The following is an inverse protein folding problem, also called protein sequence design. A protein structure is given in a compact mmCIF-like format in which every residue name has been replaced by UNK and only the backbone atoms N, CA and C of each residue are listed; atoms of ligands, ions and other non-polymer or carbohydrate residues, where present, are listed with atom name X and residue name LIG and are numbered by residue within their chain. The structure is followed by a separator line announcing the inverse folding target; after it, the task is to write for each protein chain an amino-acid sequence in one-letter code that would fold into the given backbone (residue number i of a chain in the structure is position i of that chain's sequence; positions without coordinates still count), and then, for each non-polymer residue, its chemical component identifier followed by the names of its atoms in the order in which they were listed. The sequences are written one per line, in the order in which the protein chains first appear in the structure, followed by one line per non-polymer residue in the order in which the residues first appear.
data_IF_217649594170
#
_entry.id   IF_217649594170
#
_cell.length_a   1.000
_cell.length_b   1.000
_cell.length_c   1.000
_cell.angle_alpha   90.00
_cell.angle_beta   90.00
_cell.angle_gamma   90.00
#
_symmetry.space_group_name_H-M   'P 1'
#
loop_
_entity.id
_entity.type
_entity.pdbx_description
1 polymer ?
#
# COMPACT_ATOMS: atom_id res chain seq x y z
N UNK A 1 -7.17 -19.39 6.92
CA UNK A 1 -6.00 -20.04 5.92
C UNK A 1 -6.45 -19.84 4.40
N UNK A 2 -7.78 -19.30 3.72
CA UNK A 2 -7.97 -18.95 2.28
C UNK A 2 -7.21 -17.40 2.09
N UNK A 3 -7.14 -16.54 2.79
CA UNK A 3 -6.50 -15.56 2.92
C UNK A 3 -4.89 -15.26 2.36
N UNK A 4 -4.24 -16.54 3.34
CA UNK A 4 -2.97 -16.33 2.82
C UNK A 4 -2.94 -16.80 1.67
N UNK A 5 -3.44 -18.18 1.01
CA UNK A 5 -3.77 -18.85 -0.36
C UNK A 5 -4.20 -17.44 -1.85
N UNK A 6 -4.82 -16.32 -0.99
CA UNK A 6 -5.73 -15.47 -1.64
C UNK A 6 -3.92 -14.48 -2.39
N UNK A 7 -3.45 -14.21 -0.93
CA UNK A 7 -2.95 -13.42 -0.74
C UNK A 7 -1.16 -13.87 -1.88
N UNK A 8 -1.03 -14.48 -1.35
CA UNK A 8 -0.16 -15.85 -1.98
C UNK A 8 -0.06 -16.22 -3.50
N UNK A 9 -0.90 -15.93 -4.14
CA UNK A 9 -1.72 -16.01 -5.80
C UNK A 9 -1.21 -14.22 -6.58
N UNK A 10 -1.88 -13.30 -5.63
CA UNK A 10 -0.87 -12.26 -6.08
C UNK A 10 -0.24 -12.13 -6.72
N UNK A 11 0.01 -11.62 -7.90
CA UNK A 11 1.60 -11.52 -8.24
C UNK A 11 1.38 -9.68 -9.24
N UNK A 12 2.11 -9.05 -8.42
CA UNK A 12 2.46 -7.68 -8.98
C UNK A 12 3.68 -7.46 -9.42
N UNK A 13 3.93 -7.21 -10.60
CA UNK A 13 5.03 -7.38 -11.62
C UNK A 13 6.13 -5.97 -11.03
N UNK A 14 7.32 -6.08 -11.23
CA UNK A 14 7.94 -5.28 -10.32
C UNK A 14 7.51 -4.49 -8.96
N UNK A 15 6.80 -5.36 -8.27
CA UNK A 15 6.55 -4.97 -7.32
C UNK A 15 7.49 -4.22 -6.09
N UNK A 16 7.24 -2.57 -5.47
CA UNK A 16 7.80 -2.37 -4.41
C UNK A 16 7.65 -3.12 -3.04
N UNK A 17 7.85 -3.19 -1.55
CA UNK A 17 7.67 -3.51 -0.33
C UNK A 17 7.67 -1.85 0.01
N UNK A 18 6.67 -1.47 0.80
CA UNK A 18 6.55 -0.43 1.40
C UNK A 18 5.53 -0.62 2.92
N UNK A 19 6.18 0.46 3.70
CA UNK A 19 5.77 0.68 4.91
C UNK A 19 5.80 2.48 4.97
N UNK A 20 4.53 2.68 4.96
CA UNK A 20 4.21 3.95 5.13
C UNK A 20 3.28 4.08 6.41
N UNK A 21 4.22 5.41 7.25
CA UNK A 21 3.93 5.47 8.50
C UNK A 21 3.22 6.82 8.25
N UNK A 22 1.95 7.12 9.24
CA UNK A 22 0.84 8.13 9.32
C UNK A 22 1.25 8.54 10.52
N UNK A 23 1.13 9.96 11.02
CA UNK A 23 0.41 10.93 11.83
C UNK A 23 -0.05 10.21 12.53
N UNK A 24 -0.56 9.91 13.82
CA UNK A 24 -1.09 9.13 14.70
C UNK A 24 -2.35 10.43 15.02
N UNK A 25 -2.00 11.54 14.96
CA UNK A 25 -2.60 12.94 15.85
C UNK A 25 -2.28 14.00 14.61
N UNK A 26 -3.70 14.78 14.35
CA UNK A 26 -4.06 16.14 14.42
C UNK A 26 -4.80 16.62 14.75
N UNK A 27 -4.15 18.03 15.49
CA UNK A 27 -4.61 18.46 16.95
C UNK A 27 -5.68 17.30 17.70
N UNK A 28 -6.56 17.90 18.16
CA UNK A 28 -7.15 16.64 19.08
C UNK A 28 -7.69 15.19 18.38
N UNK A 29 -7.49 15.22 17.47
CA UNK A 29 -8.05 13.94 16.69
C UNK A 29 -7.30 13.03 16.47
N UNK A 30 -7.24 11.78 16.47
CA UNK A 30 -6.82 10.57 16.54
C UNK A 30 -7.16 9.95 15.36
N UNK A 31 -6.08 9.65 14.47
CA UNK A 31 -6.24 8.33 13.60
C UNK A 31 -7.01 7.29 13.82
N UNK A 32 -8.54 6.70 13.22
CA UNK A 32 -8.31 5.67 12.87
C UNK A 32 -8.58 4.75 11.72
N UNK A 33 -8.95 3.60 11.08
CA UNK A 33 -9.02 2.79 10.42
C UNK A 33 -9.68 3.33 9.28
N UNK A 34 -10.98 4.25 9.47
CA UNK A 34 -11.30 4.67 8.36
C UNK A 34 -10.96 5.95 7.59
N UNK A 35 -10.17 6.96 8.47
CA UNK A 35 -9.87 8.13 8.26
C UNK A 35 -8.23 7.95 7.55
N UNK A 36 -7.40 6.41 7.69
CA UNK A 36 -6.53 5.97 7.77
C UNK A 36 -6.78 5.42 5.83
N UNK A 37 -7.90 4.69 5.30
CA UNK A 37 -8.40 3.99 4.35
C UNK A 37 -8.52 5.49 3.45
N UNK A 38 -9.03 6.23 3.92
CA UNK A 38 -9.19 7.47 3.55
C UNK A 38 -7.78 8.57 2.96
N UNK A 39 -6.84 8.15 3.40
CA UNK A 39 -5.63 9.08 3.20
C UNK A 39 -4.92 8.06 2.09
N UNK A 40 -5.39 6.88 2.29
CA UNK A 40 -4.42 5.95 1.54
C UNK A 40 -5.08 6.10 -0.12
N UNK A 41 -6.51 6.54 0.14
CA UNK A 41 -7.36 6.64 -1.24
C UNK A 41 -6.98 7.59 -2.23
N UNK A 42 -6.39 9.15 -1.06
CA UNK A 42 -5.67 9.98 -1.69
C UNK A 42 -4.79 10.04 -1.94
N UNK A 43 -3.58 9.20 -1.62
CA UNK A 43 -2.24 8.80 -1.79
C UNK A 43 -2.34 8.22 -3.73
N UNK A 44 -2.88 7.08 -3.37
CA UNK A 44 -3.09 6.34 -4.60
C UNK A 44 -3.28 7.17 -6.09
N UNK A 45 -4.58 7.81 -5.58
CA UNK A 45 -4.92 8.96 -6.77
C UNK A 45 -4.14 9.81 -7.25
N UNK A 46 -3.30 10.50 -6.35
CA UNK A 46 -2.14 11.17 -6.72
C UNK A 46 -1.34 10.16 -7.21
N UNK A 47 -0.85 9.43 -6.77
CA UNK A 47 0.59 8.20 -7.25
C UNK A 47 -0.07 8.17 -8.66
N UNK A 48 -0.91 7.79 -8.87
CA UNK A 48 -1.49 7.02 -10.57
C UNK A 48 -1.66 8.39 -11.68
N UNK A 49 -2.26 9.05 -10.75
CA UNK A 49 -2.43 10.67 -11.77
C UNK A 49 -0.96 10.99 -11.84
N UNK A 50 0.32 11.00 -11.13
CA UNK A 50 1.49 11.30 -11.28
C UNK A 50 2.19 10.42 -12.70
N UNK A 51 1.91 9.08 -12.74
CA UNK A 51 2.15 7.64 -13.01
C UNK A 51 1.46 8.07 -15.11
N UNK A 52 0.29 8.23 -14.37
CA UNK A 52 -0.14 7.44 -16.03
C UNK A 52 -1.21 9.55 -16.75
N UNK A 53 -1.02 10.62 -15.72
CA UNK A 53 -1.45 11.44 -16.12
C UNK A 53 -2.89 11.67 -16.51
N UNK A 54 -3.67 11.87 -17.64
CA UNK A 54 -4.99 12.15 -18.32
C UNK A 54 -5.34 10.53 -18.57
N UNK A 55 -4.58 9.70 -18.45
CA UNK A 55 -5.10 8.15 -18.86
C UNK A 55 -5.91 7.40 -17.62
N UNK A 56 -5.16 8.32 -16.48
CA UNK A 56 -5.77 7.74 -15.14
C UNK A 56 -7.61 8.14 -15.17
N UNK A 57 -7.73 10.00 -15.36
CA UNK A 57 -9.09 9.95 -15.39
C UNK A 57 -9.68 9.42 -16.69
N UNK A 58 -9.15 8.91 -17.71
CA UNK A 58 -10.02 9.00 -18.60
C UNK A 58 -10.49 7.85 -19.08
N UNK A 59 -9.39 6.66 -18.89
CA UNK A 59 -9.14 5.16 -18.86
C UNK A 59 -9.22 4.41 -17.85
N UNK A 60 -9.59 5.19 -16.42
CA UNK A 60 -9.42 4.20 -15.62
C UNK A 60 -7.74 3.43 -15.35
N UNK A 61 -6.84 3.75 -15.69
CA UNK A 61 -5.60 3.41 -15.41
C UNK A 61 -4.77 3.42 -14.29
N UNK A 62 -4.57 2.84 -13.97
CA UNK A 62 -3.98 2.54 -12.32
C UNK A 62 -3.15 1.61 -12.05
N UNK A 63 -1.89 1.85 -11.45
CA UNK A 63 -0.84 0.79 -10.38
C UNK A 63 -1.44 -0.25 -9.94
N UNK A 64 -1.02 -1.96 -9.95
CA UNK A 64 -1.58 -2.49 -8.66
C UNK A 64 -0.81 -2.22 -7.63
N UNK A 65 -1.65 -2.38 -6.94
CA UNK A 65 -0.90 -2.19 -5.43
C UNK A 65 -2.28 -3.47 -4.50
N UNK A 66 -1.31 -3.45 -3.43
CA UNK A 66 -2.32 -4.25 -1.95
C UNK A 66 -1.90 -3.44 -0.96
N UNK A 67 -2.84 -3.43 -0.17
CA UNK A 67 -2.35 -2.48 1.23
C UNK A 67 -2.89 -3.40 2.35
N UNK A 68 -2.58 -3.46 3.41
CA UNK A 68 -2.34 -4.31 4.60
C UNK A 68 -2.27 -2.83 5.53
N UNK A 69 -3.36 -2.66 6.69
CA UNK A 69 -3.51 -2.05 8.01
C UNK A 69 -2.61 -2.32 8.64
N UNK A 70 -2.30 -2.30 9.60
CA UNK A 70 -1.34 -2.65 10.70
C UNK A 70 -1.67 -1.57 12.03
N UNK A 71 -2.08 -2.58 13.17
CA UNK A 71 -2.13 -1.71 14.59
C UNK A 71 -0.95 -2.21 15.60
N UNK A 72 -0.14 -1.79 15.63
CA UNK A 72 1.57 -1.90 16.71
C UNK A 72 0.53 -1.87 18.11
N UNK A 73 1.65 -2.58 18.94
CA UNK A 73 1.09 -2.81 20.08
C UNK A 73 1.02 -1.56 21.27
N UNK A 74 1.14 -0.32 20.75
CA UNK A 74 0.95 1.16 20.93
C UNK A 74 0.09 1.42 20.53
N UNK A 75 -1.15 1.40 19.66
CA UNK A 75 -1.92 1.91 19.11
C UNK A 75 -2.14 2.58 18.32
N UNK A 76 -0.57 2.24 17.09
CA UNK A 76 -0.13 3.21 15.97
C UNK A 76 -0.67 2.18 14.61
N UNK A 77 -1.31 3.24 13.73
CA UNK A 77 -1.42 2.43 12.86
C UNK A 77 -0.28 2.86 11.93
N UNK A 78 -0.03 1.61 11.00
CA UNK A 78 0.94 1.82 9.70
C UNK A 78 0.23 1.12 8.77
N UNK A 79 1.25 1.24 7.50
CA UNK A 79 0.47 0.59 6.32
C UNK A 79 1.53 -0.12 5.88
N UNK A 80 1.25 -1.32 5.44
CA UNK A 80 2.36 -2.21 4.81
C UNK A 80 1.60 -2.43 3.53
N UNK A 81 2.34 -2.64 2.56
CA UNK A 81 2.03 -2.70 1.21
C UNK A 81 2.65 -2.75 0.21
N UNK A 82 2.55 -3.55 -0.70
CA UNK A 82 3.38 -3.65 -2.22
C UNK A 82 2.68 -2.96 -3.78
N UNK A 83 3.42 -2.11 -3.96
CA UNK A 83 2.75 -1.09 -5.72
C UNK A 83 3.86 -1.46 -6.66
N UNK A 84 3.05 -1.93 -7.80
CA UNK A 84 3.59 -1.63 -9.01
C UNK A 84 4.77 -1.07 -9.29
N UNK A 85 5.51 -0.99 -9.73
CA UNK A 85 6.67 -0.31 -10.13
C UNK A 85 7.02 -0.05 -11.68
N UNK A 86 6.07 1.01 -12.23
CA UNK A 86 6.26 1.15 -14.15
C UNK A 86 7.90 0.88 -14.68
N UNK A 87 7.87 0.33 -15.17
CA UNK A 87 9.20 -0.28 -16.01
C UNK A 87 10.19 1.06 -16.58
N UNK A 88 9.63 2.46 -16.78
CA UNK A 88 9.82 2.74 -17.65
C UNK A 88 10.47 3.91 -16.48
N UNK A 89 10.44 3.47 -15.04
CA UNK A 89 10.98 4.40 -13.88
C UNK A 89 11.80 3.44 -13.22
N UNK A 90 13.24 3.97 -12.82
CA UNK A 90 14.22 3.42 -11.96
C UNK A 90 13.33 3.28 -10.20
N UNK A 91 14.18 2.32 -9.20
CA UNK A 91 13.40 1.99 -8.47
C UNK A 91 13.78 3.55 -7.43
N UNK A 92 15.41 4.30 -7.42
CA UNK A 92 15.29 5.45 -7.01
C UNK A 92 14.06 6.16 -7.56
N UNK A 93 13.70 6.66 -8.76
CA UNK A 93 13.05 7.77 -9.17
C UNK A 93 11.78 7.15 -8.61
N UNK A 94 10.95 5.82 -8.55
CA UNK A 94 9.64 5.91 -8.24
C UNK A 94 9.53 5.69 -6.45
N UNK A 95 10.86 5.07 -5.54
CA UNK A 95 10.79 5.20 -4.26
C UNK A 95 10.88 6.86 -3.82
N UNK A 96 11.49 7.68 -4.96
CA UNK A 96 11.06 9.03 -4.54
C UNK A 96 9.75 9.53 -4.51
N UNK A 97 8.76 9.42 -5.71
CA UNK A 97 7.82 9.94 -6.39
C UNK A 97 6.61 8.84 -5.05
N UNK A 98 6.49 7.86 -4.90
CA UNK A 98 6.05 7.10 -3.43
C UNK A 98 5.87 8.12 -2.28
N UNK A 99 7.30 8.28 -2.21
CA UNK A 99 7.31 9.63 -0.71
C UNK A 99 7.10 11.13 -0.94
N UNK A 100 7.52 11.98 -1.79
CA UNK A 100 6.48 12.88 -2.30
C UNK A 100 4.78 12.77 -2.18
N UNK A 101 4.31 11.41 -2.95
CA UNK A 101 3.09 11.64 -2.72
C UNK A 101 2.43 11.51 -1.16
N UNK A 102 3.14 10.79 -1.00
CA UNK A 102 2.52 10.08 0.66
C UNK A 102 2.82 11.66 1.78
N UNK A 103 3.33 12.15 1.47
CA UNK A 103 4.15 13.54 2.68
C UNK A 103 3.06 14.47 2.28
N UNK A 104 2.01 14.72 1.17
CA UNK A 104 1.09 15.40 0.64
C UNK A 104 -0.42 15.42 1.14
N UNK A 105 -0.21 14.13 1.58
CA UNK A 105 -1.73 13.79 2.27
C UNK A 105 -1.81 13.98 3.73
N UNK A 106 -2.45 14.01 4.36
CA UNK A 106 -3.04 14.89 5.69
C UNK A 106 -2.37 13.98 6.74
N UNK A 107 -2.63 12.66 6.40
CA UNK A 107 -1.96 11.76 7.87
C UNK A 107 -0.44 11.42 7.27
N UNK A 108 0.44 11.64 6.25
CA UNK A 108 1.74 10.69 5.59
C UNK A 108 2.03 11.48 6.24
N UNK A 109 3.10 10.50 6.98
CA UNK A 109 4.39 11.17 7.99
C UNK A 109 5.90 10.91 7.20
N UNK A 110 7.07 11.61 7.43
CA UNK A 110 7.90 11.38 6.85
C UNK A 110 9.06 10.29 6.48
N UNK A 111 8.34 9.38 7.38
CA UNK A 111 9.41 8.16 7.79
C UNK A 111 8.43 7.43 7.12
N UNK A 112 9.23 7.12 5.97
CA UNK A 112 8.92 6.02 5.30
C UNK A 112 9.70 4.72 4.84
N UNK A 113 9.44 3.24 4.35
CA UNK A 113 10.59 2.41 4.45
C UNK A 113 10.16 1.70 3.19
N UNK A 114 10.57 1.62 1.93
CA UNK A 114 10.35 1.29 0.62
C UNK A 114 11.77 0.38 0.41
N UNK A 115 11.61 -1.27 0.01
CA UNK A 115 12.49 -2.14 -0.18
C UNK A 115 12.22 -2.21 -1.78
N UNK A 116 13.01 -2.68 -2.95
CA UNK A 116 13.09 -3.28 -3.86
C UNK A 116 13.55 -4.53 -3.39
N UNK A 117 12.37 -5.88 -3.74
CA UNK A 117 12.82 -6.97 -3.54
C UNK A 117 13.63 -7.30 -5.14
N UNK A 118 14.68 -7.99 -4.71
CA UNK A 118 15.84 -8.79 -5.81
C UNK A 118 15.77 -10.45 -6.03
N UNK A 119 14.99 -10.90 -5.15
CA UNK A 119 14.61 -12.40 -4.65
C UNK A 119 13.42 -12.48 -4.69
N UNK A 120 13.09 -13.89 -5.24
CA UNK A 120 11.76 -14.68 -4.87
C UNK A 120 11.22 -14.58 -3.30
N UNK A 121 12.86 -14.89 -2.68
CA UNK A 121 12.29 -15.30 -1.49
C UNK A 121 11.96 -13.90 -0.51
N UNK A 122 12.86 -12.67 -1.35
CA UNK A 122 12.64 -11.69 -0.19
C UNK A 122 10.78 -10.93 -1.09
N UNK A 123 10.38 -11.17 -1.94
CA UNK A 123 8.71 -11.31 -2.17
C UNK A 123 7.94 -12.04 -1.42
N UNK A 124 8.48 -13.33 -1.35
CA UNK A 124 7.20 -14.22 -0.42
C UNK A 124 7.73 -13.90 0.91
N UNK A 125 8.76 -13.65 1.07
CA UNK A 125 8.95 -13.03 3.12
C UNK A 125 8.87 -12.11 3.30
N UNK A 126 8.20 -11.32 2.49
CA UNK A 126 7.33 -9.89 2.80
C UNK A 126 5.70 -9.80 2.79
N UNK A 127 5.39 -10.81 1.65
CA UNK A 127 3.94 -11.39 2.02
C UNK A 127 3.49 -11.94 3.47
N UNK A 128 4.74 -12.79 3.90
CA UNK A 128 4.14 -13.43 5.22
C UNK A 128 4.60 -12.54 6.12
N UNK A 129 5.35 -11.47 5.95
CA UNK A 129 5.53 -10.18 6.76
C UNK A 129 4.59 -9.68 7.16
N UNK A 130 3.98 -9.00 6.15
CA UNK A 130 2.53 -8.19 5.88
C UNK A 130 1.23 -8.75 6.94
N UNK A 131 1.48 -10.33 6.30
CA UNK A 131 0.33 -11.04 6.57
C UNK A 131 0.32 -11.75 8.42
N UNK A 132 1.25 -11.32 9.13
CA UNK A 132 1.82 -11.75 10.62
C UNK A 132 -0.25 -11.35 11.20
N UNK A 133 -0.25 -12.58 11.82
CA UNK A 133 -1.47 -12.53 12.62
C UNK A 133 -1.23 -12.17 14.04
N UNK A 134 0.19 -11.72 14.33
CA UNK A 134 0.56 -11.24 15.90
C UNK A 134 -0.20 -9.60 16.19
N UNK A 135 -0.06 -9.12 15.40
CA UNK A 135 -0.45 -7.65 15.16
C UNK A 135 -1.96 -6.94 14.74
N UNK A 136 -3.04 -8.20 14.99
CA UNK A 136 -4.03 -7.94 13.94
C UNK A 136 -5.29 -9.07 14.83
N UNK A 137 -6.06 -7.74 15.10
CA UNK A 137 -7.24 -8.54 15.86
C UNK A 137 -8.92 -9.33 15.09
N UNK A 138 -8.25 -8.63 14.04
CA UNK A 138 -9.31 -9.17 12.41
C UNK A 138 -8.61 -8.72 11.45
N UNK A 139 -7.87 -10.33 10.81
CA UNK A 139 -7.01 -10.72 9.79
C UNK A 139 -7.60 -9.92 8.36
N UNK A 140 -9.25 -10.06 8.72
CA UNK A 140 -10.27 -9.42 7.21
C UNK A 140 -10.16 -8.43 7.45
N UNK A 141 -10.34 -7.54 8.36
CA UNK A 141 -10.53 -6.48 7.87
C UNK A 141 -9.23 -5.76 7.89
N UNK A 142 -8.19 -6.32 7.99
CA UNK A 142 -6.66 -5.36 7.82
C UNK A 142 -6.43 -5.07 6.43
N UNK A 143 -7.11 -5.87 5.59
CA UNK A 143 -6.56 -5.76 4.04
C UNK A 143 -7.56 -4.51 3.67
N UNK A 144 -6.96 -2.98 3.37
CA UNK A 144 -7.57 -2.44 2.36
C UNK A 144 -8.26 -2.48 1.11
N UNK A 145 -8.93 -3.50 0.93
CA UNK A 145 -9.79 -3.91 -0.51
C UNK A 145 -9.63 -2.53 -0.94
N UNK A 146 -10.78 -1.34 -0.76
CA UNK A 146 -10.70 -0.50 -1.07
C UNK A 146 -9.79 0.51 -1.92
N UNK A 147 -8.35 -0.02 -1.26
CA UNK A 147 -7.56 0.98 -2.26
C UNK A 147 -6.59 -0.14 -2.92
N UNK A 148 -6.80 -1.29 -2.68
CA UNK A 148 -5.74 -2.78 -3.37
C UNK A 148 -6.68 -2.15 -4.64
N UNK A 149 -5.72 -2.59 -5.90
CA UNK A 149 -5.91 -2.58 -7.00
C UNK A 149 -5.53 -3.69 -7.87
N UNK A 150 -4.97 -4.86 -6.95
CA UNK A 150 -4.26 -5.99 -7.39
C UNK A 150 -5.47 -7.09 -8.17
N UNK A 151 -6.25 -6.82 -7.79
CA UNK A 151 -8.15 -8.18 -8.18
C UNK A 151 -7.83 -7.92 -9.65
N UNK A 152 -7.65 -8.81 -10.61
CA UNK A 152 -8.65 -9.12 -11.55
C UNK A 152 -9.69 -9.63 -11.10
N UNK A 153 -10.46 -8.97 -11.08
CA UNK A 153 -12.20 -10.11 -11.00
C UNK A 153 -11.61 -10.61 -12.74
N UNK A 154 -11.43 -12.10 -12.21
CA UNK A 154 -11.45 -13.15 -13.77
C UNK A 154 -13.18 -12.79 -13.46
N UNK A 155 -13.58 -12.42 -14.98
CA UNK A 155 -15.07 -12.54 -15.22
C UNK A 155 -15.67 -14.01 -15.22
N UNK A 156 -16.47 -14.37 -14.09
CA UNK A 156 -17.28 -15.70 -13.80
C UNK A 156 -17.87 -15.87 -15.18
#
# INVERSE_FOLDING_TARGET
EAYFRWIDGIDIKNGVNVTLTAKQFIGAFRLDTFSLSRNIRYFTNILNRKVFGNAFKRFGKKLSMLFVNEESAVDRLHIHGIIERPSRLSFDAFKRLIEECWKKTLFGYEHTHIINPTTFGEVVGWKSYIMKKRSKIDFSGSIDLENSSCFTLSRL
#
